data_IF_712038861770
#
_entry.id   IF_712038861770
#
_cell.length_a   1.000
_cell.length_b   1.000
_cell.length_c   1.000
_cell.angle_alpha   90.00
_cell.angle_beta   90.00
_cell.angle_gamma   90.00
#
_symmetry.space_group_name_H-M   'P 1'
#
loop_
_entity.id
_entity.type
_entity.pdbx_description
1 polymer ?
#
# COMPACT_ATOMS: atom_id res chain seq x y z
N UNK A 1 12.33 -18.11 6.86
CA UNK A 1 13.10 -16.83 6.35
C UNK A 1 14.08 -17.16 7.49
N UNK A 2 15.40 -17.54 6.85
CA UNK A 2 16.71 -16.96 7.45
C UNK A 2 16.76 -16.11 7.48
N UNK A 3 17.16 -15.31 8.43
CA UNK A 3 18.42 -13.96 7.63
C UNK A 3 19.47 -13.86 6.22
N UNK A 4 18.93 -12.36 5.49
CA UNK A 4 20.06 -13.01 4.27
C UNK A 4 21.50 -12.50 4.67
N UNK A 5 21.80 -12.48 6.00
CA UNK A 5 22.82 -11.69 6.63
C UNK A 5 23.07 -11.33 8.08
N UNK A 6 23.49 -11.71 9.08
CA UNK A 6 23.63 -11.02 10.32
C UNK A 6 25.14 -10.19 10.83
N UNK A 7 24.54 -9.50 10.10
CA UNK A 7 25.80 -8.24 9.87
C UNK A 7 25.44 -6.81 10.83
N UNK A 8 26.28 -5.80 11.52
CA UNK A 8 26.05 -4.73 12.13
C UNK A 8 26.26 -3.69 10.57
N UNK A 9 25.33 -2.83 10.86
CA UNK A 9 25.09 -1.60 9.73
C UNK A 9 25.31 -0.33 10.66
N UNK A 10 25.71 0.43 10.04
CA UNK A 10 26.01 1.81 10.54
C UNK A 10 25.21 2.92 9.26
N UNK A 11 24.11 3.40 9.81
CA UNK A 11 23.67 5.05 8.80
C UNK A 11 24.46 6.24 9.54
N UNK A 12 24.76 7.11 8.88
CA UNK A 12 25.01 8.37 9.03
C UNK A 12 24.97 9.27 8.61
N UNK A 13 24.56 10.12 8.92
CA UNK A 13 24.47 11.80 8.25
C UNK A 13 25.73 13.13 8.78
N UNK A 14 26.26 13.51 7.68
CA UNK A 14 27.60 14.68 7.66
C UNK A 14 27.63 15.69 6.74
N UNK A 15 27.80 16.80 7.02
CA UNK A 15 28.21 17.75 6.43
C UNK A 15 27.48 17.69 4.74
N UNK A 16 25.86 17.21 4.58
CA UNK A 16 25.46 17.09 2.90
C UNK A 16 25.59 15.86 2.51
N UNK A 17 25.84 14.79 3.04
CA UNK A 17 26.34 13.39 3.06
C UNK A 17 25.34 12.41 4.17
N UNK A 18 25.00 11.80 3.00
CA UNK A 18 24.28 10.45 3.54
C UNK A 18 25.05 8.63 3.58
N UNK A 19 25.59 8.62 4.57
CA UNK A 19 26.55 7.42 4.42
C UNK A 19 25.71 6.16 4.97
N UNK A 20 26.43 5.02 4.48
CA UNK A 20 26.16 3.76 5.33
C UNK A 20 26.86 2.70 4.37
N UNK A 21 27.06 1.69 5.53
CA UNK A 21 28.29 0.51 5.37
C UNK A 21 27.60 -1.15 5.69
N UNK A 22 27.79 -1.74 5.03
CA UNK A 22 27.41 -3.26 5.43
C UNK A 22 28.32 -3.93 5.81
N UNK A 23 28.56 -4.13 7.35
CA UNK A 23 29.89 -5.13 7.95
C UNK A 23 29.12 -6.61 8.06
N UNK A 24 29.69 -7.22 6.96
CA UNK A 24 29.29 -8.51 6.78
C UNK A 24 30.69 -9.44 7.43
N UNK A 25 31.45 -8.79 8.46
CA UNK A 25 32.53 -9.47 9.47
C UNK A 25 31.73 -10.25 10.31
N UNK A 26 30.92 -10.01 10.75
CA UNK A 26 29.34 -10.75 12.04
C UNK A 26 29.09 -11.28 10.78
N UNK A 27 29.09 -12.30 9.66
CA UNK A 27 28.07 -13.19 8.88
C UNK A 27 28.84 -14.02 9.18
N UNK A 28 28.26 -14.94 10.32
CA UNK A 28 28.37 -16.00 11.06
C UNK A 28 28.40 -16.81 9.77
N UNK A 29 28.74 -17.02 8.74
CA UNK A 29 29.05 -18.44 7.44
C UNK A 29 30.03 -19.39 7.44
N UNK A 30 29.62 -20.87 7.83
CA UNK A 30 30.44 -21.69 7.45
C UNK A 30 31.37 -21.66 6.23
N UNK A 31 33.14 -21.23 6.18
CA UNK A 31 33.44 -21.10 5.34
C UNK A 31 33.37 -19.85 4.21
N UNK A 32 33.65 -18.74 4.84
CA UNK A 32 34.13 -17.08 4.61
C UNK A 32 35.86 -17.21 4.16
N UNK A 33 36.33 -17.22 2.99
CA UNK A 33 37.78 -16.60 2.90
C UNK A 33 38.22 -14.96 3.40
N UNK A 34 36.85 -14.55 3.34
CA UNK A 34 37.27 -12.43 3.31
C UNK A 34 37.27 -12.27 4.87
N UNK A 35 37.35 -13.43 6.23
CA UNK A 35 36.96 -13.39 7.62
C UNK A 35 38.24 -11.62 7.98
N UNK A 36 37.41 -10.58 7.94
CA UNK A 36 38.42 -9.62 8.67
C UNK A 36 38.53 -8.54 7.90
N UNK A 37 37.89 -8.14 6.34
CA UNK A 37 37.79 -6.86 5.77
C UNK A 37 36.71 -6.38 5.58
N UNK A 38 36.73 -4.78 5.31
CA UNK A 38 35.28 -4.08 4.80
C UNK A 38 35.53 -4.43 3.88
N UNK A 39 33.78 -4.96 3.76
CA UNK A 39 33.34 -5.23 1.97
C UNK A 39 32.96 -4.06 1.17
N UNK A 40 31.48 -3.18 1.48
CA UNK A 40 30.99 -2.50 0.91
C UNK A 40 30.90 -1.09 1.26
N UNK A 41 31.25 0.33 0.93
CA UNK A 41 30.56 1.16 1.13
C UNK A 41 29.87 2.15 0.76
N UNK A 42 29.00 3.06 0.66
CA UNK A 42 28.17 3.13 -0.25
C UNK A 42 27.91 5.19 0.38
N UNK A 43 27.71 5.84 -0.46
CA UNK A 43 27.44 7.15 0.20
C UNK A 43 26.84 7.97 -0.90
N UNK A 44 25.39 8.83 -0.34
CA UNK A 44 24.84 9.60 -0.83
C UNK A 44 25.16 11.09 -1.26
N UNK A 45 25.34 11.75 -2.30
CA UNK A 45 25.85 12.84 -2.72
C UNK A 45 23.85 13.57 -2.71
N UNK A 46 23.80 14.41 -1.25
CA UNK A 46 22.18 15.29 -1.05
C UNK A 46 22.47 16.26 -2.22
N UNK A 47 23.79 17.19 -2.55
CA UNK A 47 23.90 18.25 -3.15
C UNK A 47 23.39 18.21 -4.81
N UNK A 48 24.07 16.65 -5.28
CA UNK A 48 24.16 16.34 -6.85
C UNK A 48 22.87 14.98 -6.66
N UNK A 49 22.45 14.88 -5.83
CA UNK A 49 21.36 13.55 -5.77
C UNK A 49 22.37 12.27 -6.63
N UNK A 50 23.03 11.94 -6.09
CA UNK A 50 24.20 10.70 -6.68
C UNK A 50 24.50 10.01 -5.71
N UNK A 51 24.40 8.69 -6.03
CA UNK A 51 24.73 7.71 -4.88
C UNK A 51 26.59 7.07 -5.57
N UNK A 52 27.03 6.62 -4.54
CA UNK A 52 28.53 6.22 -4.91
C UNK A 52 29.17 4.84 -4.41
N UNK A 53 29.97 4.14 -4.81
CA UNK A 53 30.24 3.21 -3.93
C UNK A 53 32.17 3.07 -3.77
N UNK A 54 32.15 2.20 -2.98
CA UNK A 54 33.45 1.68 -3.08
C UNK A 54 33.78 0.36 -2.10
N UNK A 55 34.89 -0.15 -2.53
CA UNK A 55 35.67 -1.43 -1.49
C UNK A 55 36.15 -0.80 -0.41
N UNK A 56 36.80 0.18 -0.61
CA UNK A 56 38.23 0.76 0.38
C UNK A 56 37.73 1.97 1.38
N UNK A 57 37.74 1.72 2.38
CA UNK A 57 37.66 3.03 3.17
C UNK A 57 38.77 4.37 3.09
N UNK A 58 38.50 5.56 2.62
CA UNK A 58 39.95 6.81 2.45
C UNK A 58 39.33 7.56 4.17
N UNK A 59 39.76 7.76 4.39
CA UNK A 59 40.25 8.57 5.94
C UNK A 59 39.62 10.00 5.79
N UNK A 60 39.89 10.73 4.61
CA UNK A 60 39.47 11.57 3.95
C UNK A 60 38.76 11.55 2.52
N UNK A 61 37.46 12.42 2.73
CA UNK A 61 36.44 12.63 1.84
C UNK A 61 36.44 12.99 0.83
N UNK A 62 37.41 12.57 -0.68
CA UNK A 62 37.66 13.30 -1.83
C UNK A 62 36.59 12.73 -2.83
N UNK A 63 35.63 12.73 -3.12
CA UNK A 63 34.60 12.62 -4.34
C UNK A 63 35.55 12.08 -5.49
N UNK A 64 36.73 13.02 -5.57
CA UNK A 64 37.38 12.64 -7.14
C UNK A 64 38.47 11.68 -6.82
N UNK A 65 38.46 11.03 -5.64
CA UNK A 65 39.53 9.68 -5.37
C UNK A 65 38.78 8.94 -6.12
N UNK A 66 39.80 8.19 -7.08
CA UNK A 66 39.62 7.16 -7.70
C UNK A 66 39.15 5.51 -7.24
N UNK A 67 38.83 5.62 -6.43
CA UNK A 67 38.03 4.21 -5.37
C UNK A 67 36.17 4.83 -5.31
N UNK A 68 36.20 5.74 -5.76
CA UNK A 68 34.70 6.14 -5.49
C UNK A 68 34.19 5.81 -7.20
N UNK A 69 33.06 4.77 -7.30
CA UNK A 69 32.43 4.70 -8.24
C UNK A 69 31.16 5.19 -8.53
N UNK A 70 30.43 5.54 -9.38
CA UNK A 70 29.36 6.17 -9.25
C UNK A 70 28.29 5.19 -9.92
N UNK A 71 27.23 5.24 -9.35
CA UNK A 71 26.59 4.57 -9.59
C UNK A 71 25.15 5.34 -10.08
N UNK A 72 24.57 5.02 -11.56
CA UNK A 72 23.35 5.28 -12.53
C UNK A 72 22.34 4.82 -11.95
N UNK A 73 21.43 6.01 -12.30
CA UNK A 73 19.89 5.15 -11.66
C UNK A 73 19.79 3.30 -12.06
N UNK A 74 18.83 3.07 -11.44
CA UNK A 74 18.71 1.58 -11.78
C UNK A 74 19.75 0.66 -11.85
N UNK A 75 21.03 1.32 -11.60
CA UNK A 75 22.17 0.25 -11.79
C UNK A 75 22.60 -0.63 -10.39
N UNK A 76 22.08 -1.99 -11.36
CA UNK A 76 22.61 -2.83 -9.89
C UNK A 76 24.36 -3.12 -9.98
N UNK A 77 24.96 -2.96 -9.03
CA UNK A 77 26.36 -2.99 -8.42
C UNK A 77 27.17 -4.59 -8.21
N UNK A 78 26.28 -5.55 -8.59
CA UNK A 78 26.58 -6.69 -8.08
C UNK A 78 24.87 -7.08 -7.43
N UNK A 79 24.83 -8.71 -7.81
CA UNK A 79 23.85 -10.02 -7.11
C UNK A 79 24.97 -11.22 -6.51
N UNK A 80 25.34 -10.89 -5.57
CA UNK A 80 26.07 -11.94 -4.69
C UNK A 80 25.26 -14.06 -4.85
N UNK A 81 25.13 -14.05 -6.40
CA UNK A 81 24.67 -15.41 -6.16
C UNK A 81 25.68 -16.44 -6.04
N UNK A 82 25.11 -17.21 -4.90
CA UNK A 82 25.46 -18.57 -4.57
C UNK A 82 24.97 -18.91 -5.45
N UNK A 83 25.94 -20.00 -6.27
CA UNK A 83 25.39 -20.27 -7.90
C UNK A 83 24.62 -22.20 -7.64
N UNK A 84 24.43 -22.47 -5.80
CA UNK A 84 23.74 -23.91 -5.99
C UNK A 84 22.26 -23.30 -5.71
N UNK A 85 21.88 -22.17 -5.43
CA UNK A 85 20.56 -21.72 -5.42
C UNK A 85 19.89 -20.56 -6.19
N UNK A 86 19.71 -21.26 -7.33
CA UNK A 86 18.13 -20.75 -7.94
C UNK A 86 17.07 -20.73 -6.65
N UNK A 87 16.60 -19.91 -6.29
CA UNK A 87 15.46 -19.59 -5.28
C UNK A 87 14.99 -18.34 -5.67
N UNK A 88 14.14 -18.34 -6.90
CA UNK A 88 13.04 -17.11 -6.31
C UNK A 88 13.71 -15.15 -5.68
N UNK A 89 14.23 -14.84 -6.59
CA UNK A 89 14.35 -13.04 -6.19
C UNK A 89 13.05 -12.78 -6.75
N UNK A 90 12.00 -12.60 -5.90
CA UNK A 90 10.80 -12.17 -6.05
C UNK A 90 11.59 -10.77 -6.60
N UNK A 91 11.43 -10.19 -7.59
CA UNK A 91 11.52 -8.84 -8.36
C UNK A 91 11.30 -7.93 -7.34
N UNK A 92 11.81 -7.32 -6.74
CA UNK A 92 11.02 -5.51 -6.06
C UNK A 92 10.30 -5.15 -6.84
N UNK A 93 9.11 -5.38 -6.60
CA UNK A 93 7.94 -4.49 -7.15
C UNK A 93 8.02 -3.22 -7.28
N UNK A 94 8.30 -2.79 -7.99
CA UNK A 94 8.45 -0.96 -7.27
C UNK A 94 6.86 -0.19 -7.38
N UNK A 95 6.54 0.14 -6.15
CA UNK A 95 5.06 0.55 -5.87
C UNK A 95 4.85 1.87 -6.67
N UNK A 96 3.44 2.41 -7.43
CA UNK A 96 3.10 3.51 -7.92
C UNK A 96 3.78 4.79 -7.24
N UNK A 97 4.92 5.97 -7.42
CA UNK A 97 5.06 6.98 -7.02
C UNK A 97 4.10 8.30 -7.21
N UNK A 98 4.84 8.87 -6.90
CA UNK A 98 4.61 10.86 -7.08
C UNK A 98 2.87 10.62 -7.38
N UNK A 99 1.92 10.15 -6.85
CA UNK A 99 0.69 10.11 -7.05
C UNK A 99 0.38 11.73 -7.13
N UNK A 100 -0.81 12.13 -8.03
CA UNK A 100 -1.30 13.45 -7.49
C UNK A 100 -2.61 13.43 -8.51
N UNK A 101 -3.51 14.25 -7.69
CA UNK A 101 -4.75 14.65 -7.82
C UNK A 101 -5.30 15.84 -8.37
N UNK A 102 -5.64 15.72 -9.49
CA UNK A 102 -5.92 17.09 -10.36
C UNK A 102 -7.44 17.07 -10.33
N UNK A 103 -7.98 18.43 -11.23
CA UNK A 103 -9.19 17.89 -11.89
C UNK A 103 -9.29 18.74 -12.91
N UNK A 104 -9.80 17.58 -14.13
CA UNK A 104 -10.15 17.61 -15.23
C UNK A 104 -11.58 17.68 -15.37
N UNK A 105 -11.78 18.36 -16.64
CA UNK A 105 -13.70 18.73 -17.00
C UNK A 105 -14.46 18.36 -16.40
N UNK A 106 -13.59 19.05 -14.88
CA UNK A 106 -15.09 18.82 -13.98
C UNK A 106 -14.56 17.54 -12.99
N UNK A 107 -14.13 16.46 -13.96
CA UNK A 107 -13.45 14.83 -12.78
C UNK A 107 -12.62 15.11 -12.53
N UNK A 108 -12.60 14.09 -11.06
CA UNK A 108 -10.88 13.87 -10.62
C UNK A 108 -9.95 12.86 -11.58
N UNK A 109 -9.01 13.75 -11.69
CA UNK A 109 -8.04 12.91 -12.64
C UNK A 109 -6.82 12.51 -11.76
N UNK A 110 -6.37 11.18 -11.11
CA UNK A 110 -5.16 10.36 -11.00
C UNK A 110 -4.07 10.30 -11.46
N UNK A 111 -2.91 10.72 -10.99
CA UNK A 111 -1.44 10.29 -11.84
C UNK A 111 -0.77 10.34 -11.36
N UNK A 112 0.33 9.02 -12.01
CA UNK A 112 1.21 8.73 -11.23
C UNK A 112 2.56 8.12 -12.67
N UNK A 113 3.89 8.32 -12.09
CA UNK A 113 5.63 7.69 -12.03
C UNK A 113 4.85 6.33 -13.08
N UNK A 114 5.00 6.58 -14.31
CA UNK A 114 5.27 4.71 -15.19
C UNK A 114 6.55 4.40 -15.49
N UNK A 115 5.99 3.31 -15.11
CA UNK A 115 6.87 1.78 -14.40
C UNK A 115 7.52 1.23 -15.74
N UNK A 116 8.62 1.40 -16.24
CA UNK A 116 9.12 0.75 -17.50
C UNK A 116 9.54 -0.45 -17.31
N UNK A 117 9.50 -1.01 -16.17
CA UNK A 117 10.32 -2.60 -16.29
C UNK A 117 9.95 -3.70 -16.93
N UNK A 118 9.01 -3.51 -17.80
CA UNK A 118 8.69 -4.54 -18.88
C UNK A 118 7.83 -5.55 -18.51
N UNK A 119 7.39 -5.89 -17.05
CA UNK A 119 7.04 -7.38 -16.15
C UNK A 119 5.59 -6.34 -15.88
N UNK A 120 4.89 -5.16 -16.03
CA UNK A 120 3.84 -4.72 -15.36
C UNK A 120 2.27 -5.42 -15.70
N UNK A 121 2.04 -5.92 -15.49
CA UNK A 121 0.92 -6.08 -15.98
C UNK A 121 -0.35 -5.71 -16.21
N UNK A 122 -0.86 -4.69 -15.00
CA UNK A 122 -1.85 -4.11 -14.76
C UNK A 122 -1.75 -2.93 -13.22
N UNK A 123 -2.42 -1.94 -12.81
CA UNK A 123 -2.29 -1.02 -12.07
C UNK A 123 -3.86 -1.47 -11.57
N UNK A 124 -3.75 -1.11 -10.24
CA UNK A 124 -4.68 -1.90 -9.52
C UNK A 124 -4.87 -0.24 -8.66
N UNK A 125 -6.03 0.70 -9.04
CA UNK A 125 -6.68 1.91 -8.47
C UNK A 125 -6.94 1.58 -6.94
N UNK A 126 -7.16 1.96 -5.73
CA UNK A 126 -8.03 1.56 -4.42
C UNK A 126 -8.36 3.08 -4.18
N UNK A 127 -9.93 3.23 -3.83
CA UNK A 127 -10.52 4.28 -3.37
C UNK A 127 -11.25 4.29 -2.14
N UNK A 128 -10.53 4.45 -0.92
CA UNK A 128 -11.17 4.43 0.34
C UNK A 128 -12.44 5.90 0.47
N UNK A 129 -14.04 5.48 0.65
CA UNK A 129 -14.45 6.68 0.91
C UNK A 129 -15.13 6.33 2.71
N UNK A 130 -14.73 7.20 3.66
CA UNK A 130 -15.19 6.97 4.62
C UNK A 130 -14.71 5.67 5.62
N UNK A 131 -14.22 4.49 5.07
CA UNK A 131 -14.40 3.59 5.69
C UNK A 131 -13.63 2.58 4.90
N UNK A 132 -15.13 2.08 3.90
CA UNK A 132 -14.90 0.92 2.73
C UNK A 132 -13.46 1.56 2.22
N UNK A 133 -12.40 0.56 1.80
CA UNK A 133 -11.49 0.41 0.54
C UNK A 133 -11.72 -0.41 -0.57
N UNK A 134 -11.90 0.18 -2.14
CA UNK A 134 -12.25 -0.47 -3.09
C UNK A 134 -11.78 -0.72 -4.18
N UNK A 135 -10.87 -1.64 -4.63
CA UNK A 135 -10.33 -1.40 -6.49
C UNK A 135 -11.64 -0.86 -7.23
N UNK A 136 -11.40 0.07 -7.44
CA UNK A 136 -12.13 0.91 -8.32
C UNK A 136 -11.81 0.67 -9.63
N UNK A 137 -11.07 0.53 -9.90
CA UNK A 137 -10.08 -0.29 -11.81
C UNK A 137 -8.59 -0.61 -11.63
N UNK A 138 -8.97 -1.25 -12.97
CA UNK A 138 -7.41 -2.38 -13.42
C UNK A 138 -7.27 -1.32 -14.76
N UNK A 139 -5.79 -1.05 -14.98
CA UNK A 139 -5.51 -0.30 -16.19
C UNK A 139 -4.54 -0.44 -16.53
N UNK A 140 -4.44 -1.15 -17.84
CA UNK A 140 -3.26 -1.80 -18.64
C UNK A 140 -2.23 -0.20 -18.62
N UNK A 141 -0.60 -0.39 -19.08
CA UNK A 141 0.30 0.64 -18.76
C UNK A 141 -0.09 0.78 -20.31
N UNK A 142 -0.31 2.36 -20.21
CA UNK A 142 -0.06 3.20 -22.01
C UNK A 142 1.60 3.27 -22.00
N UNK A 143 1.47 2.55 -22.75
CA UNK A 143 2.92 2.47 -24.27
C UNK A 143 3.67 3.76 -24.84
N UNK A 144 2.45 4.78 -24.87
CA UNK A 144 2.82 5.99 -25.56
C UNK A 144 2.26 7.08 -24.62
N UNK A 145 2.72 8.18 -24.24
CA UNK A 145 1.95 9.38 -23.59
C UNK A 145 2.96 9.84 -22.69
N UNK A 146 4.70 9.27 -22.71
CA UNK A 146 5.19 10.17 -21.70
C UNK A 146 5.46 9.00 -20.34
N UNK A 147 5.95 10.06 -19.02
CA UNK A 147 6.62 9.12 -18.16
C UNK A 147 5.73 9.26 -16.94
N UNK A 148 4.27 9.30 -17.20
CA UNK A 148 3.06 9.35 -16.27
C UNK A 148 1.80 8.52 -16.83
N UNK A 149 1.57 7.92 -16.25
CA UNK A 149 0.07 7.16 -16.29
C UNK A 149 -0.98 8.05 -15.90
N UNK A 150 -2.10 7.79 -16.58
CA UNK A 150 -3.23 8.76 -15.67
C UNK A 150 -4.90 7.91 -15.63
N UNK A 151 -5.67 8.33 -14.86
CA UNK A 151 -7.06 7.52 -14.98
C UNK A 151 -7.79 8.62 -14.01
N UNK A 152 -8.94 8.76 -14.72
CA UNK A 152 -10.09 9.62 -14.14
C UNK A 152 -11.06 8.73 -13.84
N UNK A 153 -11.42 9.55 -12.19
CA UNK A 153 -12.90 8.93 -11.78
C UNK A 153 -13.76 9.91 -11.87
N UNK A 154 -14.81 8.88 -13.10
CA UNK A 154 -15.69 9.85 -13.14
C UNK A 154 -17.02 9.75 -11.95
N UNK A 155 -17.38 9.18 -11.06
CA UNK A 155 -17.75 8.90 -10.03
C UNK A 155 -17.10 10.03 -9.16
N UNK A 156 -16.31 10.92 -9.37
CA UNK A 156 -16.02 12.50 -8.43
C UNK A 156 -15.86 13.34 -9.39
N UNK A 157 -17.04 14.03 -9.23
CA UNK A 157 -16.75 15.75 -9.62
C UNK A 157 -16.41 16.64 -8.78
N UNK A 158 -15.98 17.63 -9.49
CA UNK A 158 -15.15 18.69 -8.60
C UNK A 158 -16.12 18.96 -7.60
N UNK A 159 -15.98 20.03 -6.67
CA UNK A 159 -16.83 20.05 -5.37
C UNK A 159 -17.37 21.54 -5.77
N UNK A 160 -18.44 21.93 -5.46
CA UNK A 160 -18.62 23.21 -4.80
C UNK A 160 -18.58 23.58 -3.51
N UNK A 161 -18.95 24.93 -3.58
CA UNK A 161 -18.30 26.08 -1.96
C UNK A 161 -19.28 25.56 -0.35
N UNK A 162 -20.21 24.55 -1.21
CA UNK A 162 -21.73 24.53 -0.50
C UNK A 162 -22.30 23.36 0.17
N UNK A 163 -21.52 22.21 -0.02
CA UNK A 163 -22.52 20.52 -0.32
C UNK A 163 -21.79 20.12 1.70
N UNK A 164 -21.29 18.75 1.28
CA UNK A 164 -20.95 18.09 2.84
C UNK A 164 -19.87 17.38 2.86
N UNK A 165 -19.23 17.49 4.21
CA UNK A 165 -17.83 17.13 4.25
C UNK A 165 -17.35 15.72 3.83
N UNK A 166 -16.56 15.79 2.94
CA UNK A 166 -16.19 13.99 2.82
C UNK A 166 -13.85 14.25 2.48
N UNK A 167 -14.00 12.55 2.55
CA UNK A 167 -12.42 12.32 2.39
C UNK A 167 -13.13 11.24 1.90
N UNK A 168 -11.43 11.45 0.74
CA UNK A 168 -11.39 10.47 -0.24
C UNK A 168 -9.93 10.33 -0.16
N UNK A 169 -9.68 8.81 0.22
CA UNK A 169 -7.73 8.76 -0.12
C UNK A 169 -7.83 7.42 -1.27
N UNK A 170 -6.98 7.99 -1.89
CA UNK A 170 -6.42 6.94 -3.32
C UNK A 170 -5.20 5.96 -3.00
N UNK A 171 -5.02 4.97 -3.28
CA UNK A 171 -3.74 4.31 -3.79
C UNK A 171 -4.10 3.35 -4.90
N UNK A 172 -2.52 3.11 -5.02
CA UNK A 172 -2.46 2.54 -6.54
C UNK A 172 -1.11 0.92 -6.17
N UNK A 173 -1.65 -0.04 -6.65
CA UNK A 173 -0.55 -1.14 -6.88
C UNK A 173 -0.15 -1.59 -8.44
N UNK A 174 0.87 -2.35 -8.65
CA UNK A 174 0.93 -3.06 -9.65
C UNK A 174 0.81 -4.09 -9.79
N UNK A 175 0.67 -4.82 -10.63
CA UNK A 175 0.38 -6.42 -10.59
C UNK A 175 1.49 -6.50 -11.52
N UNK A 176 2.43 -7.29 -11.45
CA UNK A 176 3.18 -8.29 -12.98
C UNK A 176 2.68 -9.47 -13.40
N UNK A 177 2.80 -9.42 -14.88
CA UNK A 177 2.63 -10.72 -15.58
C UNK A 177 2.75 -11.91 -14.89
N UNK A 178 3.13 -11.84 -14.07
CA UNK A 178 3.49 -13.06 -13.02
C UNK A 178 2.01 -13.64 -11.69
N UNK A 179 1.22 -12.48 -11.61
CA UNK A 179 0.35 -12.46 -11.33
C UNK A 179 0.65 -11.58 -9.64
N UNK A 180 2.15 -11.63 -9.02
CA UNK A 180 2.57 -10.60 -8.22
C UNK A 180 2.19 -8.90 -8.29
N UNK A 181 1.59 -8.69 -6.65
CA UNK A 181 1.09 -7.57 -6.87
C UNK A 181 2.38 -6.87 -5.80
N UNK A 182 2.79 -5.55 -6.27
CA UNK A 182 3.36 -4.42 -5.23
C UNK A 182 3.21 -3.99 -3.86
N UNK A 183 4.04 -3.62 -3.05
CA UNK A 183 3.31 -2.80 -1.99
C UNK A 183 2.12 -1.50 -2.63
N UNK A 184 1.59 -0.93 -1.47
CA UNK A 184 0.69 0.43 -1.73
C UNK A 184 1.57 1.07 -1.97
N UNK A 185 0.95 2.17 -3.27
CA UNK A 185 1.84 3.57 -3.25
C UNK A 185 1.52 4.19 -1.68
N UNK A 186 2.33 5.66 -2.20
CA UNK A 186 1.66 6.21 -0.73
C UNK A 186 0.20 6.66 -0.78
N UNK A 187 -0.41 6.93 -0.06
CA UNK A 187 -1.46 7.31 0.29
C UNK A 187 -2.01 9.03 -0.36
N UNK A 188 -2.67 9.31 -1.22
CA UNK A 188 -3.22 10.71 -1.52
C UNK A 188 -5.02 10.84 -1.19
N UNK A 189 -5.03 11.89 -0.66
CA UNK A 189 -6.47 12.00 -0.38
C UNK A 189 -7.20 14.00 -1.01
N UNK A 190 -7.99 14.23 -1.39
CA UNK A 190 -8.96 14.85 -1.40
C UNK A 190 -9.82 15.21 -0.06
N UNK A 191 -9.71 15.97 0.43
CA UNK A 191 -10.21 16.74 1.77
C UNK A 191 -10.74 18.16 1.03
N UNK A 192 -12.04 19.00 1.57
CA UNK A 192 -12.64 20.20 0.90
C UNK A 192 -13.78 20.22 2.07
N UNK A 193 -14.11 21.57 1.85
CA UNK A 193 -15.57 21.69 2.35
C UNK A 193 -15.81 21.56 0.62
N UNK A 194 -16.82 20.09 0.72
CA UNK A 194 -17.74 19.30 0.58
C UNK A 194 -18.66 19.65 -0.86
N UNK A 195 -19.10 18.63 -1.54
CA UNK A 195 -19.04 17.28 -0.94
C UNK A 195 -20.04 16.03 -1.93
N UNK A 196 -20.51 14.88 -1.72
CA UNK A 196 -20.74 13.92 -2.63
C UNK A 196 -21.81 14.02 -3.44
N UNK A 197 -22.03 13.34 -5.29
CA UNK A 197 -22.73 12.73 -5.34
C UNK A 197 -23.89 13.02 -6.33
N UNK A 198 -23.47 13.76 -7.87
CA UNK A 198 -24.30 13.28 -8.38
C UNK A 198 -24.16 12.07 -9.35
N UNK A 199 -25.50 10.69 -9.05
CA UNK A 199 -24.85 9.51 -9.66
C UNK A 199 -25.54 10.03 -11.07
N UNK A 200 -24.13 10.71 -12.40
CA UNK A 200 -24.54 10.29 -13.48
C UNK A 200 -25.21 9.07 -13.72
N UNK A 201 -26.98 9.09 -13.68
CA UNK A 201 -27.78 7.80 -14.50
C UNK A 201 -27.59 7.28 -15.64
N UNK A 202 -26.37 7.03 -15.47
CA UNK A 202 -25.92 6.12 -16.88
C UNK A 202 -26.59 4.96 -16.42
N UNK A 203 -27.53 3.96 -16.76
CA UNK A 203 -27.73 2.63 -16.07
C UNK A 203 -26.96 1.73 -16.74
N UNK A 204 -25.95 1.81 -16.57
CA UNK A 204 -24.76 0.51 -16.39
C UNK A 204 -25.02 -0.19 -14.95
N UNK A 205 -25.16 -1.36 -15.14
CA UNK A 205 -25.78 -2.01 -13.81
C UNK A 205 -24.05 -2.14 -13.08
N UNK A 206 -23.72 -1.35 -12.30
CA UNK A 206 -22.99 -1.45 -11.44
C UNK A 206 -23.07 -2.93 -10.33
N UNK A 207 -22.21 -3.92 -10.70
CA UNK A 207 -21.76 -5.02 -10.28
C UNK A 207 -21.78 -5.08 -8.43
N UNK A 208 -23.01 -4.86 -7.76
CA UNK A 208 -22.92 -4.41 -6.70
C UNK A 208 -22.22 -5.77 -5.80
N UNK A 209 -21.02 -6.08 -6.31
CA UNK A 209 -20.67 -7.64 -5.71
C UNK A 209 -20.69 -7.73 -3.95
N UNK A 210 -21.21 -8.68 -3.05
CA UNK A 210 -21.14 -9.03 -1.71
C UNK A 210 -19.72 -8.70 -1.52
N UNK A 211 -19.48 -7.79 -0.40
CA UNK A 211 -18.21 -7.66 0.13
C UNK A 211 -18.19 -6.61 1.99
N UNK A 212 -17.98 -7.49 2.87
CA UNK A 212 -17.18 -6.60 4.13
C UNK A 212 -16.10 -5.86 3.92
N UNK A 213 -15.97 -4.72 4.31
CA UNK A 213 -15.12 -3.32 4.27
C UNK A 213 -14.55 -3.95 6.25
N UNK A 214 -12.86 -3.06 6.09
CA UNK A 214 -12.66 -3.23 7.34
C UNK A 214 -12.94 -2.50 8.31
N UNK A 215 -13.58 -2.47 8.87
CA UNK A 215 -13.77 -1.54 10.42
C UNK A 215 -13.11 -0.28 10.07
N UNK A 216 -13.60 0.68 10.54
CA UNK A 216 -12.55 2.26 10.71
C UNK A 216 -13.55 2.66 12.13
N UNK A 217 -12.26 3.31 12.78
CA UNK A 217 -11.10 3.44 12.73
C UNK A 217 -10.85 1.75 13.36
N UNK A 218 -9.49 1.08 13.02
CA UNK A 218 -9.19 -0.26 13.86
C UNK A 218 -7.27 0.56 13.91
N UNK A 219 -6.72 0.29 15.17
CA UNK A 219 -7.68 -0.04 16.39
C UNK A 219 -8.65 1.12 16.75
N UNK A 220 -9.91 0.73 17.63
CA UNK A 220 -10.96 1.75 18.06
C UNK A 220 -10.44 1.56 19.63
N UNK A 221 -11.68 2.78 19.99
CA UNK A 221 -11.95 3.03 21.57
C UNK A 221 -13.33 3.75 21.47
N UNK A 222 -14.81 3.43 22.06
CA UNK A 222 -14.77 1.81 22.21
C UNK A 222 -16.33 2.08 21.46
N UNK A 223 -15.45 2.70 19.50
CA UNK A 223 -16.94 2.50 18.69
C UNK A 223 -16.02 2.71 17.21
N UNK A 224 -16.50 2.00 16.63
CA UNK A 224 -16.44 1.83 15.34
C UNK A 224 -17.18 1.58 14.03
N UNK A 225 -16.95 2.15 13.11
CA UNK A 225 -17.90 2.00 11.95
C UNK A 225 -17.72 0.46 10.91
N UNK A 226 -18.82 -0.70 11.21
CA UNK A 226 -18.76 -1.66 9.80
C UNK A 226 -18.86 -1.50 8.65
N UNK A 227 -18.84 -1.43 7.98
CA UNK A 227 -19.37 -1.29 6.60
C UNK A 227 -19.11 -2.36 5.40
N UNK A 228 -20.21 -2.50 4.80
CA UNK A 228 -21.03 -3.27 3.35
C UNK A 228 -21.77 -3.29 2.41
N UNK A 229 -21.36 -4.17 1.19
CA UNK A 229 -22.17 -4.16 0.12
C UNK A 229 -22.84 -5.84 0.06
N UNK A 230 -24.31 -5.46 -0.28
CA UNK A 230 -24.88 -6.82 -1.06
C UNK A 230 -25.38 -6.48 -2.70
N UNK A 231 -25.51 -7.28 -3.30
CA UNK A 231 -25.81 -7.08 -4.60
C UNK A 231 -27.69 -7.42 -4.55
N UNK A 232 -28.16 -7.92 -3.60
CA UNK A 232 -29.69 -8.34 -4.06
C UNK A 232 -30.47 -8.12 -2.45
N UNK A 233 -31.79 -8.00 -2.71
CA UNK A 233 -32.60 -8.24 -1.40
C UNK A 233 -32.77 -9.20 -0.28
N UNK A 234 -31.90 -9.90 0.74
CA UNK A 234 -31.27 -10.70 1.79
C UNK A 234 -31.37 -10.36 2.93
N UNK A 235 -31.68 -11.65 3.38
CA UNK A 235 -31.82 -11.45 5.07
C UNK A 235 -29.84 -11.54 5.75
N UNK A 236 -29.63 -10.30 6.06
CA UNK A 236 -28.50 -10.25 6.43
C UNK A 236 -28.08 -10.14 8.17
N UNK A 237 -27.62 -10.72 8.26
CA UNK A 237 -26.74 -11.00 9.99
C UNK A 237 -25.30 -10.20 9.84
N UNK A 238 -25.08 -9.26 10.98
CA UNK A 238 -23.54 -8.94 11.22
C UNK A 238 -23.45 -9.17 12.52
N UNK A 239 -22.49 -9.55 12.92
CA UNK A 239 -22.71 -10.20 14.38
C UNK A 239 -20.73 -10.50 14.99
N UNK A 240 -20.99 -9.92 15.79
CA UNK A 240 -19.50 -9.93 16.57
C UNK A 240 -19.08 -10.61 17.44
N UNK A 241 -17.46 -11.33 17.58
CA UNK A 241 -17.08 -12.60 18.63
C UNK A 241 -16.00 -12.18 19.27
N UNK A 242 -15.99 -13.03 20.02
CA UNK A 242 -14.24 -13.24 20.99
C UNK A 242 -13.35 -13.83 20.35
N UNK A 243 -12.24 -13.96 20.61
CA UNK A 243 -11.00 -15.18 20.08
C UNK A 243 -11.36 -16.40 20.39
N UNK A 244 -12.68 -16.66 21.40
CA UNK A 244 -13.00 -17.85 21.74
C UNK A 244 -14.56 -18.86 21.08
N UNK A 245 -15.05 -17.13 20.12
CA UNK A 245 -16.22 -18.24 19.23
C UNK A 245 -17.26 -17.52 19.54
N UNK A 246 -17.34 -17.19 20.97
CA UNK A 246 -18.26 -16.26 21.73
C UNK A 246 -18.73 -15.19 21.06
N UNK A 247 -20.76 -15.57 20.41
CA UNK A 247 -20.91 -14.23 20.40
C UNK A 247 -21.41 -12.71 21.12
N UNK A 248 -20.35 -11.96 20.77
CA UNK A 248 -20.37 -10.80 22.05
C UNK A 248 -21.60 -9.59 21.26
N UNK A 249 -22.06 -9.61 20.40
CA UNK A 249 -22.76 -8.48 20.00
C UNK A 249 -23.76 -9.30 18.65
N UNK A 250 -24.51 -8.56 17.80
CA UNK A 250 -25.59 -8.56 17.27
C UNK A 250 -25.46 -7.43 16.84
N UNK A 251 -25.31 -6.65 15.70
CA UNK A 251 -24.95 -5.37 15.47
C UNK A 251 -26.28 -5.24 13.97
N UNK A 252 -26.86 -6.02 13.06
CA UNK A 252 -27.62 -6.29 12.15
C UNK A 252 -28.31 -7.65 12.19
N UNK A 253 -29.44 -7.89 11.76
CA UNK A 253 -30.04 -9.16 11.80
C UNK A 253 -31.61 -8.58 11.20
N UNK A 254 -31.58 -8.34 9.77
CA UNK A 254 -33.01 -8.21 9.50
C UNK A 254 -32.90 -8.32 7.65
N UNK A 255 -33.94 -8.00 6.55
CA UNK A 255 -33.62 -8.13 5.61
C UNK A 255 -33.45 -6.79 5.12
N UNK A 256 -33.10 -6.26 4.31
CA UNK A 256 -31.88 -5.47 3.12
C UNK A 256 -32.08 -5.61 1.88
N UNK A 257 -32.48 -4.46 1.11
CA UNK A 257 -32.56 -4.24 -0.41
C UNK A 257 -30.67 -4.43 -0.73
N UNK A 258 -30.84 -4.60 -2.15
CA UNK A 258 -29.75 -4.05 -2.58
C UNK A 258 -28.86 -2.78 -2.15
N UNK A 259 -27.64 -2.84 -2.09
CA UNK A 259 -26.68 -1.32 -1.49
C UNK A 259 -25.67 -1.67 -0.64
N UNK A 260 -25.30 -0.52 -0.40
CA UNK A 260 -24.12 0.08 0.90
C UNK A 260 -24.73 0.34 1.85
N UNK A 261 -24.09 -0.33 3.09
CA UNK A 261 -24.95 -0.35 4.29
C UNK A 261 -23.72 -0.09 4.92
N UNK A 262 -23.68 1.06 6.09
CA UNK A 262 -22.60 1.45 7.21
C UNK A 262 -23.17 1.17 8.70
N UNK A 263 -23.15 0.10 9.60
CA UNK A 263 -23.03 -0.09 10.75
C UNK A 263 -22.77 0.42 11.95
N UNK A 264 -23.13 1.24 13.36
CA UNK A 264 -21.88 1.20 14.21
C UNK A 264 -21.50 -0.09 15.05
N UNK A 265 -20.79 -0.10 15.48
CA UNK A 265 -20.16 -1.13 16.60
C UNK A 265 -19.91 -0.21 17.98
N UNK A 266 -20.79 -0.86 18.94
CA UNK A 266 -20.30 0.04 20.09
C UNK A 266 -19.58 -1.08 21.33
N UNK A 267 -18.55 -1.12 21.74
CA UNK A 267 -17.96 -1.88 22.67
C UNK A 267 -17.74 -1.49 23.75
N UNK A 268 -18.74 -1.18 24.47
CA UNK A 268 -18.00 -0.51 26.21
C UNK A 268 -17.92 -1.16 26.96
N UNK A 269 -18.78 -2.37 27.14
CA UNK A 269 -18.69 -3.35 28.46
C UNK A 269 -17.49 -4.58 27.78
N UNK A 270 -16.81 -4.85 27.53
CA UNK A 270 -15.94 -5.71 26.93
C UNK A 270 -14.28 -5.44 27.25
N UNK A 271 -13.59 -6.21 27.77
CA UNK A 271 -12.04 -6.26 27.63
C UNK A 271 -11.38 -5.63 26.32
N UNK A 272 -10.29 -4.86 26.35
CA UNK A 272 -8.96 -4.90 24.99
C UNK A 272 -8.51 -6.00 24.37
N UNK A 273 -8.73 -6.01 23.55
CA UNK A 273 -8.09 -7.06 22.45
C UNK A 273 -8.92 -7.53 21.00
N UNK A 274 -8.42 -8.83 20.73
CA UNK A 274 -8.52 -8.64 19.26
C UNK A 274 -10.34 -9.86 19.47
N UNK A 275 -11.03 -8.97 18.44
CA UNK A 275 -12.35 -9.65 18.10
C UNK A 275 -12.41 -9.90 16.76
N UNK A 276 -13.88 -10.74 15.91
CA UNK A 276 -14.05 -10.49 15.07
C UNK A 276 -15.24 -10.53 14.50
N UNK A 277 -15.46 -10.18 13.22
CA UNK A 277 -17.15 -9.94 13.03
C UNK A 277 -17.88 -10.41 11.53
N UNK A 278 -18.23 -11.28 11.22
CA UNK A 278 -19.00 -11.61 10.54
C UNK A 278 -20.38 -10.82 9.60
N UNK A 279 -20.28 -11.24 8.88
CA UNK A 279 -20.99 -10.58 7.84
C UNK A 279 -22.07 -12.05 7.05
N UNK A 280 -23.31 -12.28 7.47
CA UNK A 280 -23.66 -13.37 6.94
C UNK A 280 -25.06 -12.98 5.70
N UNK A 281 -24.89 -13.07 4.52
CA UNK A 281 -26.08 -12.75 3.54
C UNK A 281 -26.09 -13.75 2.40
N UNK A 282 -27.06 -13.99 2.51
CA UNK A 282 -27.84 -15.45 1.69
C UNK A 282 -26.34 -16.73 1.71
N UNK A 283 -26.11 -16.88 0.82
CA UNK A 283 -24.97 -18.27 0.77
C UNK A 283 -23.39 -17.48 1.04
N UNK A 284 -23.48 -16.19 0.93
CA UNK A 284 -22.19 -15.02 1.41
C UNK A 284 -21.57 -15.52 2.49
N UNK A 285 -20.71 -15.55 3.01
CA UNK A 285 -20.19 -15.08 4.48
C UNK A 285 -18.63 -15.02 4.50
N UNK A 286 -18.59 -13.59 5.50
CA UNK A 286 -17.01 -13.16 5.22
C UNK A 286 -17.30 -12.11 6.43
N UNK A 287 -15.82 -13.41 7.28
CA UNK A 287 -15.27 -12.32 8.46
C UNK A 287 -14.03 -11.65 8.37
N UNK A 288 -14.06 -10.48 9.23
CA UNK A 288 -12.78 -10.12 9.69
C UNK A 288 -12.45 -9.46 11.33
N UNK A 289 -11.21 -9.29 11.12
CA UNK A 289 -10.86 -9.10 12.24
C UNK A 289 -10.51 -7.67 12.59
N UNK A 290 -11.21 -7.05 14.30
CA UNK A 290 -10.75 -5.71 14.88
C UNK A 290 -9.95 -5.52 16.54
N UNK A 291 -9.29 -5.24 16.20
CA UNK A 291 -8.67 -4.65 17.74
C UNK A 291 -9.55 -3.27 18.27
N UNK A 292 -9.85 -3.59 19.64
CA UNK A 292 -10.55 -2.65 21.17
C UNK A 292 -9.44 -2.42 21.46
N UNK A 293 -8.77 -1.39 21.78
CA UNK A 293 -7.68 -0.72 22.93
C UNK A 293 -8.60 0.22 23.46
N UNK A 294 -9.16 -0.09 24.80
CA UNK A 294 -9.25 1.06 26.02
C UNK A 294 -7.98 1.63 26.93
#
# INVERSE_FOLDING_TARGET
>A
MNPLAYGKYKITVNNGYSYFYFDLRDCNYPFDPYKGKHDIWFVYDLANDRFFWSREMQVTFNLNADCWQYIPDATTIGIWQNNALQQNLECFIIPPKNITLTWDNNYLKISWDRIDLGNVESYYIYKKVEGCEEVLARIEPQASGGDRQTWTDYSVTKPKRTDPMFKIDYRIRTKTTNGIFSNYSSKKGIYGNTGIWKKNIVEEEENVNYKLCQNTPNPFNPSTTISFTVPNDEFITLKVYDVLGNQVATLLNERKPAGMYNVQCIMNNVSSGVYFYTLKAGSYTETKKMLLMK
#
